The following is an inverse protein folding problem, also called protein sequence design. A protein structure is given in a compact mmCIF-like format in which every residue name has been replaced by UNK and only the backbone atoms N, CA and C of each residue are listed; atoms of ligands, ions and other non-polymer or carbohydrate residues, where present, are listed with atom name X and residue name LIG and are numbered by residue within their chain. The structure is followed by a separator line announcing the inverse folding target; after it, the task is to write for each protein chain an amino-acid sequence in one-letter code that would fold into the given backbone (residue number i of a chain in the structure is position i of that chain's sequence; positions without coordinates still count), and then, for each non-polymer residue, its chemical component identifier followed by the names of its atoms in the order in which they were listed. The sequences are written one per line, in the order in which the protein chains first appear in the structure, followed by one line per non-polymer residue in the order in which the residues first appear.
data_IF_696576349719
#
_entry.id   IF_696576349719
#
_cell.length_a   1.000
_cell.length_b   1.000
_cell.length_c   1.000
_cell.angle_alpha   90.00
_cell.angle_beta   90.00
_cell.angle_gamma   90.00
#
_symmetry.space_group_name_H-M   'P 1'
#
loop_
_entity.id
_entity.type
_entity.pdbx_description
1 polymer ?
#
# COMPACT_ATOMS: atom_id res chain seq x y z
N UNK A 1 -1.51 7.64 -6.23
CA UNK A 1 0.15 7.37 -6.90
C UNK A 1 -0.02 7.41 -9.14
N UNK A 2 0.68 8.41 -9.42
CA UNK A 2 0.95 8.57 -10.23
C UNK A 2 1.39 7.55 -11.77
N UNK A 3 1.05 7.99 -12.68
CA UNK A 3 1.53 6.99 -13.45
C UNK A 3 3.05 7.56 -13.85
N UNK A 4 3.58 8.22 -13.85
CA UNK A 4 4.91 8.21 -13.63
C UNK A 4 5.72 7.33 -12.46
N UNK A 5 4.70 7.66 -11.73
CA UNK A 5 5.81 6.84 -10.67
C UNK A 5 5.52 5.16 -10.56
N UNK A 6 4.32 4.84 -11.26
CA UNK A 6 4.58 3.37 -11.95
C UNK A 6 5.32 3.13 -12.96
N UNK A 7 5.50 3.86 -13.77
CA UNK A 7 6.86 3.61 -15.02
C UNK A 7 7.70 4.03 -14.30
N UNK A 8 8.79 4.42 -13.55
CA UNK A 8 9.74 4.18 -13.00
C UNK A 8 9.80 3.23 -11.91
N UNK A 9 8.82 2.81 -11.20
CA UNK A 9 9.64 1.61 -10.30
C UNK A 9 9.55 0.34 -11.44
N UNK A 10 8.35 0.70 -12.61
CA UNK A 10 8.71 -0.48 -12.95
C UNK A 10 9.84 -0.71 -14.31
N UNK A 11 10.86 0.31 -14.60
CA UNK A 11 11.89 0.53 -14.59
C UNK A 11 12.88 -0.63 -13.73
N UNK A 12 13.32 0.29 -12.57
CA UNK A 12 14.10 -0.70 -11.54
C UNK A 12 13.69 -2.04 -11.35
N UNK A 13 12.48 -2.74 -11.63
CA UNK A 13 11.75 -3.33 -11.55
C UNK A 13 12.27 -4.93 -12.83
N UNK A 14 12.06 -3.92 -13.79
CA UNK A 14 12.60 -4.34 -14.86
C UNK A 14 13.81 -5.13 -14.90
N UNK A 15 14.65 -4.18 -14.28
CA UNK A 15 16.05 -4.03 -13.90
C UNK A 15 16.88 -5.54 -13.42
N UNK A 16 15.82 -6.14 -12.51
CA UNK A 16 16.13 -7.12 -11.81
C UNK A 16 15.25 -8.43 -12.46
N UNK A 17 16.07 -9.18 -13.39
CA UNK A 17 15.59 -10.33 -14.49
C UNK A 17 15.10 -11.82 -13.83
N UNK A 18 15.74 -12.02 -12.59
CA UNK A 18 15.26 -12.88 -11.83
C UNK A 18 13.79 -12.90 -11.17
N UNK A 19 12.93 -11.64 -11.35
CA UNK A 19 11.66 -11.45 -10.18
C UNK A 19 10.45 -11.43 -11.83
N UNK A 20 11.23 -11.32 -13.11
CA UNK A 20 9.82 -11.36 -13.96
C UNK A 20 9.93 -12.70 -14.75
N UNK A 21 8.92 -13.54 -15.03
CA UNK A 21 9.05 -14.69 -15.94
C UNK A 21 9.01 -13.99 -17.72
N UNK A 22 8.49 -12.66 -17.53
CA UNK A 22 8.18 -12.03 -18.69
C UNK A 22 8.61 -10.61 -18.95
N UNK A 23 9.88 -10.65 -18.73
CA UNK A 23 11.13 -9.33 -18.79
C UNK A 23 10.56 -8.72 -20.60
N UNK A 24 10.33 -9.47 -21.71
CA UNK A 24 9.99 -8.79 -22.49
C UNK A 24 8.74 -8.00 -22.22
N UNK A 25 7.70 -8.66 -22.08
CA UNK A 25 6.41 -7.66 -21.98
C UNK A 25 6.38 -6.47 -21.16
N UNK A 26 7.15 -6.67 -19.75
CA UNK A 26 7.35 -5.36 -19.04
C UNK A 26 8.39 -4.33 -19.97
N UNK A 27 9.22 -4.83 -20.24
CA UNK A 27 10.08 -3.89 -21.53
C UNK A 27 9.73 -2.94 -22.35
N UNK A 28 8.59 -3.68 -23.03
CA UNK A 28 7.51 -3.23 -24.28
C UNK A 28 6.87 -2.55 -23.25
N UNK A 29 6.54 -2.53 -22.45
CA UNK A 29 5.07 -1.28 -22.33
C UNK A 29 5.92 -0.48 -21.38
N UNK A 30 7.34 -0.64 -21.01
CA UNK A 30 8.26 0.59 -20.41
C UNK A 30 8.78 1.72 -21.61
N UNK A 31 9.23 0.80 -23.17
CA UNK A 31 9.07 1.59 -24.31
C UNK A 31 8.24 2.21 -24.51
N UNK A 32 6.96 1.70 -24.52
CA UNK A 32 5.80 2.24 -25.08
C UNK A 32 5.10 3.81 -24.20
N UNK A 33 5.73 3.34 -22.82
CA UNK A 33 5.56 4.42 -21.61
C UNK A 33 6.58 5.85 -22.14
N UNK A 34 7.53 5.35 -22.41
CA UNK A 34 8.94 6.58 -22.62
C UNK A 34 8.40 6.99 -24.42
N UNK A 35 7.59 6.29 -25.23
CA UNK A 35 6.96 7.24 -26.32
C UNK A 35 5.71 7.96 -25.79
N UNK A 36 5.76 8.13 -24.73
CA UNK A 36 4.57 8.95 -24.40
C UNK A 36 2.92 8.59 -24.07
N UNK A 37 3.10 7.07 -24.26
CA UNK A 37 1.80 6.45 -24.38
C UNK A 37 1.47 6.11 -22.84
N UNK A 38 -0.24 6.33 -22.63
CA UNK A 38 -0.62 5.70 -21.17
C UNK A 38 -0.95 4.33 -21.24
N UNK A 39 -0.17 3.84 -20.37
CA UNK A 39 0.41 2.41 -20.07
C UNK A 39 0.49 1.68 -19.02
N UNK A 40 0.19 3.09 -18.76
CA UNK A 40 0.22 2.67 -16.41
C UNK A 40 -0.49 1.49 -15.70
N UNK A 41 -1.94 1.07 -16.18
CA UNK A 41 -2.42 0.60 -16.14
C UNK A 41 -2.12 -1.60 -16.71
N UNK A 42 -1.68 -0.98 -17.39
CA UNK A 42 -1.36 -2.50 -18.21
C UNK A 42 0.14 -2.56 -17.51
N UNK A 43 0.81 -1.64 -17.02
CA UNK A 43 2.46 -2.22 -16.54
C UNK A 43 1.46 -3.08 -14.93
N UNK A 44 0.67 -1.87 -14.58
CA UNK A 44 0.25 -2.57 -13.56
C UNK A 44 -0.46 -3.83 -13.13
N UNK A 45 -1.62 -4.05 -14.06
CA UNK A 45 -2.07 -5.32 -14.54
C UNK A 45 -0.42 -6.69 -14.24
N UNK A 46 0.39 -6.23 -15.36
CA UNK A 46 1.12 -7.00 -15.43
C UNK A 46 2.02 -7.56 -14.12
N UNK A 47 2.13 -6.25 -13.22
CA UNK A 47 2.58 -6.54 -11.49
C UNK A 47 1.66 -7.33 -11.16
N UNK A 48 0.71 -7.10 -11.11
CA UNK A 48 -0.22 -7.94 -10.27
C UNK A 48 -0.43 -9.31 -10.02
N UNK A 49 0.03 -9.92 -11.39
CA UNK A 49 -0.08 -11.23 -11.38
C UNK A 49 0.75 -12.10 -10.82
N UNK A 50 1.68 -11.36 -10.32
CA UNK A 50 2.73 -12.04 -9.57
C UNK A 50 3.18 -11.67 -8.18
N UNK A 51 2.83 -12.33 -7.23
CA UNK A 51 2.45 -11.26 -5.38
C UNK A 51 3.60 -11.06 -5.41
N UNK A 52 4.97 -12.19 -5.85
CA UNK A 52 6.13 -11.09 -5.83
C UNK A 52 6.44 -10.14 -6.19
N UNK A 53 6.64 -10.20 -7.47
CA UNK A 53 6.50 -8.95 -8.42
C UNK A 53 5.70 -7.95 -7.61
N UNK A 54 4.20 -7.71 -7.29
CA UNK A 54 4.12 -6.80 -6.67
C UNK A 54 4.24 -6.48 -5.43
N UNK A 55 4.77 -7.06 -4.38
CA UNK A 55 5.35 -6.71 -2.97
C UNK A 55 6.86 -5.93 -3.65
N UNK A 56 7.54 -6.33 -4.46
CA UNK A 56 9.12 -5.18 -4.80
C UNK A 56 8.68 -4.35 -5.16
N UNK A 57 7.56 -4.07 -6.41
CA UNK A 57 6.89 -3.38 -6.66
C UNK A 57 6.66 -2.11 -5.73
N UNK A 58 5.78 -2.60 -4.94
CA UNK A 58 5.03 -1.71 -3.66
C UNK A 58 6.21 -1.24 -2.37
N UNK A 59 7.28 -2.28 -2.92
CA UNK A 59 8.51 -1.38 -2.00
C UNK A 59 9.69 -0.22 -2.29
N UNK A 60 9.31 -0.50 -4.00
CA UNK A 60 10.02 0.03 -4.90
C UNK A 60 9.18 1.73 -4.96
N UNK A 61 7.77 1.65 -5.08
CA UNK A 61 7.33 2.85 -4.86
C UNK A 61 6.82 3.82 -3.43
N UNK A 62 7.39 2.87 -2.62
CA UNK A 62 7.80 3.41 -1.08
C UNK A 62 8.47 3.96 -1.06
N UNK A 63 9.55 3.82 -1.68
CA UNK A 63 11.09 4.26 -1.31
C UNK A 63 11.45 5.44 -2.74
N UNK A 64 10.43 5.43 -3.43
CA UNK A 64 10.37 6.37 -4.49
C UNK A 64 9.69 8.15 -3.85
N UNK A 65 9.08 7.30 -2.74
CA UNK A 65 8.10 8.69 -2.64
C UNK A 65 9.22 9.47 -1.56
N UNK A 66 9.78 9.53 -0.73
CA UNK A 66 10.66 9.47 -0.06
C UNK A 66 11.86 11.16 -0.44
N UNK A 67 11.13 11.40 -1.83
CA UNK A 67 11.92 12.84 -2.09
C UNK A 67 11.80 13.81 -0.85
N UNK A 68 12.96 14.17 -0.86
CA UNK A 68 12.92 15.74 0.03
C UNK A 68 12.12 17.11 -0.11
N UNK A 69 10.93 17.15 0.36
CA UNK A 69 10.00 17.93 0.23
C UNK A 69 10.70 19.20 0.27
N UNK A 70 10.64 20.32 -0.29
CA UNK A 70 11.12 21.79 -0.16
C UNK A 70 10.67 22.09 1.11
N UNK A 71 11.25 23.29 2.29
CA UNK A 71 10.70 23.81 2.75
C UNK A 71 9.05 24.34 3.05
N UNK A 72 8.79 23.40 4.04
CA UNK A 72 7.48 23.68 4.27
C UNK A 72 7.34 24.97 5.30
N UNK A 73 6.41 25.51 4.79
CA UNK A 73 5.99 26.65 5.21
C UNK A 73 4.78 26.27 6.16
N UNK A 74 4.39 26.23 7.38
CA UNK A 74 3.65 26.83 8.74
C UNK A 74 2.62 25.82 8.62
N UNK A 75 2.59 25.33 9.39
CA UNK A 75 1.02 24.31 10.32
C UNK A 75 2.14 22.84 10.97
N UNK A 76 2.79 23.40 12.43
CA UNK A 76 3.30 22.06 12.72
C UNK A 76 2.82 20.62 13.38
N UNK A 77 2.51 19.41 12.17
CA UNK A 77 2.46 18.00 12.22
C UNK A 77 3.63 17.33 11.70
N UNK A 78 4.36 17.63 13.71
CA UNK A 78 6.00 16.63 12.99
C UNK A 78 5.59 15.05 12.89
N UNK A 79 6.05 14.34 11.76
CA UNK A 79 6.26 13.62 11.58
C UNK A 79 6.74 12.56 12.43
N UNK A 80 6.54 11.46 13.19
CA UNK A 80 7.21 11.08 14.26
C UNK A 80 8.30 9.99 13.19
N UNK A 81 9.43 9.94 13.77
CA UNK A 81 10.30 8.98 13.28
C UNK A 81 10.16 7.37 13.79
N UNK A 82 9.26 6.56 12.70
CA UNK A 82 8.87 5.24 12.65
C UNK A 82 8.38 4.45 11.54
N UNK A 83 8.68 3.69 11.30
CA UNK A 83 7.52 3.06 10.63
C UNK A 83 6.63 2.82 11.04
N UNK A 84 5.44 3.52 10.54
CA UNK A 84 3.78 3.45 11.18
C UNK A 84 3.40 2.33 10.84
N UNK A 85 3.68 1.45 11.91
CA UNK A 85 2.89 0.19 11.65
C UNK A 85 1.32 0.31 11.66
N UNK A 86 0.18 -0.33 10.98
CA UNK A 86 -0.99 0.44 11.71
C UNK A 86 -1.11 -0.02 12.65
N UNK A 87 -1.58 0.56 13.63
CA UNK A 87 -1.41 0.23 14.93
C UNK A 87 -2.46 -0.87 14.95
N UNK A 88 -1.48 -2.21 15.70
CA UNK A 88 -2.48 -3.18 15.15
C UNK A 88 -4.09 -3.38 15.35
N UNK A 89 -4.86 -3.38 14.22
CA UNK A 89 -6.48 -3.83 14.50
C UNK A 89 -6.76 -3.84 15.82
N UNK A 90 -7.19 -2.85 16.73
CA UNK A 90 -7.59 -3.84 18.22
C UNK A 90 -9.07 -3.90 17.40
N UNK A 91 -9.23 -5.40 17.74
CA UNK A 91 -10.24 -5.89 17.34
C UNK A 91 -11.06 -6.52 18.26
N UNK A 92 -12.25 -5.97 19.21
CA UNK A 92 -13.09 -6.07 19.88
C UNK A 92 -14.19 -7.59 19.81
N UNK A 93 -13.87 -8.42 20.59
CA UNK A 93 -14.81 -10.20 20.18
C UNK A 93 -15.64 -10.24 21.22
N UNK A 94 -17.16 -10.64 20.78
CA UNK A 94 -18.04 -10.72 21.63
C UNK A 94 -17.67 -12.48 22.02
N UNK A 95 -17.16 -12.64 22.80
CA UNK A 95 -16.94 -14.44 23.54
C UNK A 95 -18.25 -15.30 23.40
N UNK A 96 -19.67 -14.86 23.50
CA UNK A 96 -20.69 -15.58 22.72
C UNK A 96 -21.02 -16.13 21.55
N UNK A 97 -20.84 -15.16 20.59
CA UNK A 97 -21.55 -15.38 19.39
C UNK A 97 -20.20 -14.70 18.00
N UNK A 98 -18.89 -14.91 18.73
CA UNK A 98 -17.74 -14.41 17.23
C UNK A 98 -17.50 -13.15 16.77
N UNK A 99 -18.71 -12.12 17.08
CA UNK A 99 -18.64 -10.65 16.55
C UNK A 99 -17.35 -10.26 16.79
N UNK A 100 -16.64 -9.64 15.78
CA UNK A 100 -16.00 -9.09 15.86
C UNK A 100 -15.98 -7.32 15.85
N UNK A 101 -15.54 -6.29 16.57
CA UNK A 101 -15.84 -5.00 16.43
C UNK A 101 -13.98 -4.47 15.78
N UNK A 102 -13.81 -3.95 14.82
CA UNK A 102 -12.55 -3.46 14.34
C UNK A 102 -12.67 -2.14 14.96
N UNK A 103 -11.56 -1.48 15.61
CA UNK A 103 -11.41 -0.26 15.85
C UNK A 103 -9.91 0.55 15.55
N UNK A 104 -9.80 1.24 14.40
CA UNK A 104 -8.79 1.98 13.56
C UNK A 104 -8.29 3.15 14.74
N UNK A 105 -8.24 3.59 15.42
CA UNK A 105 -8.40 4.90 16.09
C UNK A 105 -8.13 4.63 17.95
N UNK A 106 -7.14 4.75 18.55
CA UNK A 106 -6.85 4.26 19.89
C UNK A 106 -7.81 5.61 20.61
N UNK A 107 -9.35 5.17 21.38
CA UNK A 107 -10.09 6.09 21.60
C UNK A 107 -11.66 6.52 20.96
N UNK A 108 -11.27 5.51 19.96
CA UNK A 108 -12.75 4.80 19.38
C UNK A 108 -13.37 4.85 20.31
N UNK A 109 -14.49 4.95 20.27
CA UNK A 109 -15.87 4.89 21.33
C UNK A 109 -16.81 3.35 20.65
N UNK A 110 -16.04 2.42 21.87
CA UNK A 110 -16.41 1.03 21.18
C UNK A 110 -18.45 0.87 21.80
N UNK A 111 -19.01 0.05 21.31
CA UNK A 111 -20.71 -0.67 21.51
C UNK A 111 -20.19 -1.17 23.19
N UNK A 112 -20.41 -0.91 24.28
CA UNK A 112 -20.32 -1.52 25.45
C UNK A 112 -20.83 -3.09 25.13
N UNK A 113 -21.78 -3.30 24.48
CA UNK A 113 -21.92 -5.08 24.31
C UNK A 113 -22.28 -5.28 22.56
N UNK A 114 -22.40 -6.75 22.44
CA UNK A 114 -22.64 -6.84 21.11
C UNK A 114 -23.67 -6.67 20.59
N UNK A 115 -24.21 -6.17 19.10
CA UNK A 115 -25.31 -5.87 18.42
C UNK A 115 -26.63 -6.79 18.60
N UNK A 116 -26.32 -8.37 19.43
CA UNK A 116 -27.05 -9.55 19.60
C UNK A 116 -27.80 -9.08 20.60
N UNK A 117 -27.10 -8.49 21.69
CA UNK A 117 -27.76 -8.20 23.06
C UNK A 117 -27.12 -9.07 23.69
N UNK A 118 -25.30 -9.90 23.45
CA UNK A 118 -25.04 -10.61 24.52
C UNK A 118 -24.14 -10.31 25.55
N UNK A 119 -22.73 -10.94 25.71
CA UNK A 119 -21.71 -10.31 26.50
C UNK A 119 -21.04 -8.62 26.35
N UNK A 120 -20.28 -8.02 26.88
CA UNK A 120 -19.54 -7.16 26.55
C UNK A 120 -18.60 -7.51 25.21
N UNK A 121 -17.93 -6.67 24.36
CA UNK A 121 -17.59 -7.03 23.68
C UNK A 121 -15.61 -7.14 24.32
N UNK A 122 -14.86 -7.54 24.45
CA UNK A 122 -13.87 -7.76 24.70
C UNK A 122 -12.20 -7.86 23.98
#
# INVERSE_FOLDING_TARGET
MRDDDIVAAARVIGAKRDLIADTAALNELVTRADAGERVADDILELLTLDRRLWEEFRRHVRQGQERPRGPVQDGMYVDLPGDGDPSAEIVYQCSTCGYEFPVFEVGEPVPECCPQGHSPLT
#
